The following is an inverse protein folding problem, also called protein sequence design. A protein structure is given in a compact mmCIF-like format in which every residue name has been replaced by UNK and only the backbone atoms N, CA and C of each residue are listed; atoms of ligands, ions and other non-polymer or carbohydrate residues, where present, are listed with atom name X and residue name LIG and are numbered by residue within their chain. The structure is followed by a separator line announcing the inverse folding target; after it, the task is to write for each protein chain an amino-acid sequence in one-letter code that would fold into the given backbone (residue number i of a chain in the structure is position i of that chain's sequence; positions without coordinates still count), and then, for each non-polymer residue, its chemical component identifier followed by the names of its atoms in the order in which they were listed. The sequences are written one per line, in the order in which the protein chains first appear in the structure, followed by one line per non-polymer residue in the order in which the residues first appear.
data_IF_689228391066
#
_entry.id   IF_689228391066
#
_cell.length_a   1.000
_cell.length_b   1.000
_cell.length_c   1.000
_cell.angle_alpha   90.00
_cell.angle_beta   90.00
_cell.angle_gamma   90.00
#
_symmetry.space_group_name_H-M   'P 1'
#
loop_
_entity.id
_entity.type
_entity.pdbx_description
1 polymer ?
#
# COMPACT_ATOMS: atom_id res chain seq x y z
N UNK A 1 -13.91 -7.11 -11.73
CA UNK A 1 -12.45 -5.85 -11.94
C UNK A 1 -11.57 -6.94 -10.83
N UNK A 2 -10.55 -7.83 -11.94
CA UNK A 2 -9.50 -8.43 -11.23
C UNK A 2 -8.40 -7.12 -10.63
N UNK A 3 -8.14 -7.41 -9.22
CA UNK A 3 -7.34 -6.52 -9.24
C UNK A 3 -5.75 -7.23 -8.96
N UNK A 4 -4.75 -6.75 -9.84
CA UNK A 4 -3.22 -7.84 -9.99
C UNK A 4 -2.34 -6.72 -9.06
N UNK A 5 -2.23 -7.64 -8.00
CA UNK A 5 -1.33 -7.32 -7.56
C UNK A 5 0.28 -7.09 -8.01
N UNK A 6 0.83 -5.87 -8.28
CA UNK A 6 1.91 -5.86 -8.86
C UNK A 6 3.42 -5.76 -8.11
N UNK A 7 3.40 -4.78 -6.81
CA UNK A 7 4.46 -4.65 -6.07
C UNK A 7 4.04 -4.20 -4.96
N UNK A 8 4.76 -4.58 -3.97
CA UNK A 8 4.86 -3.54 -2.87
C UNK A 8 6.31 -2.97 -2.36
N UNK A 9 6.58 -1.74 -2.07
CA UNK A 9 7.88 -1.23 -1.36
C UNK A 9 7.17 -0.54 -0.66
N UNK A 10 8.77 -0.44 0.63
CA UNK A 10 8.68 0.28 1.70
C UNK A 10 8.59 1.91 1.06
N UNK A 11 7.66 2.23 2.02
CA UNK A 11 7.02 3.90 1.26
C UNK A 11 8.03 4.67 3.01
N UNK A 12 9.28 5.37 2.51
CA UNK A 12 9.40 6.65 3.08
C UNK A 12 9.02 7.79 2.81
N UNK A 13 8.32 8.56 4.00
CA UNK A 13 7.79 9.68 3.97
C UNK A 13 8.68 10.50 3.98
N UNK A 14 9.20 11.22 2.74
CA UNK A 14 10.49 12.18 2.53
C UNK A 14 9.50 13.53 2.45
N UNK A 15 7.93 13.45 2.16
CA UNK A 15 7.46 15.04 2.20
C UNK A 15 6.77 15.27 3.43
N UNK A 16 6.74 14.91 4.50
CA UNK A 16 5.87 15.20 5.70
C UNK A 16 4.54 14.80 5.35
N UNK A 17 4.13 14.29 4.71
CA UNK A 17 2.57 14.07 4.79
C UNK A 17 2.11 12.53 5.27
N UNK A 18 2.12 12.53 6.83
CA UNK A 18 2.13 11.31 7.17
C UNK A 18 1.05 10.70 6.71
N UNK A 19 1.35 9.35 6.51
CA UNK A 19 -0.34 8.52 5.43
C UNK A 19 -0.27 7.46 6.29
N UNK A 20 -1.74 7.00 6.11
CA UNK A 20 -1.89 5.86 7.59
C UNK A 20 -2.37 4.65 6.60
N UNK A 21 -2.44 3.75 7.15
CA UNK A 21 -2.61 2.55 6.34
C UNK A 21 -4.06 2.06 6.65
N UNK A 22 -4.70 1.81 5.11
CA UNK A 22 -5.79 1.89 4.80
C UNK A 22 -6.56 0.55 5.44
N UNK A 23 -5.97 -0.21 6.35
CA UNK A 23 -6.52 -1.23 7.02
C UNK A 23 -6.93 -1.07 8.35
N UNK A 24 -5.87 -0.49 8.80
CA UNK A 24 -6.00 -0.47 10.26
C UNK A 24 -5.71 1.42 10.66
N UNK A 25 -5.57 2.45 10.02
CA UNK A 25 -5.37 3.37 10.60
C UNK A 25 -3.97 3.84 10.73
N UNK A 26 -3.24 2.96 11.29
CA UNK A 26 -1.94 3.13 12.20
C UNK A 26 -0.70 3.60 10.76
N UNK A 27 0.07 4.34 11.17
CA UNK A 27 1.34 5.04 10.30
C UNK A 27 1.23 4.18 9.10
N UNK A 28 1.34 4.25 7.81
CA UNK A 28 2.19 3.59 6.46
C UNK A 28 3.03 3.63 6.45
N UNK A 29 4.17 2.26 6.46
CA UNK A 29 5.57 2.69 6.32
C UNK A 29 5.45 1.64 4.85
N UNK A 30 4.51 0.87 3.90
CA UNK A 30 4.46 0.29 3.24
C UNK A 30 3.85 0.98 2.22
N UNK A 31 3.25 0.80 0.46
CA UNK A 31 2.86 1.50 -0.43
C UNK A 31 2.91 0.06 -1.12
N UNK A 32 1.21 -0.50 -1.43
CA UNK A 32 1.15 -1.99 -2.22
C UNK A 32 0.41 -1.29 -3.22
N UNK A 33 1.28 -1.47 -4.57
CA UNK A 33 0.49 -0.95 -6.05
C UNK A 33 -0.09 -2.07 -6.83
N UNK A 34 -1.08 -2.12 -7.02
CA UNK A 34 -1.97 -2.41 -7.68
C UNK A 34 -2.42 -2.27 -9.09
N UNK A 35 -2.29 -3.02 -10.18
CA UNK A 35 -2.75 -3.00 -11.63
C UNK A 35 -3.77 -3.64 -12.24
N UNK A 36 -4.95 -2.76 -12.20
CA UNK A 36 -6.12 -2.67 -12.59
C UNK A 36 -6.43 -2.51 -14.11
N UNK A 37 -7.37 -3.46 -15.26
CA UNK A 37 -7.26 -2.79 -16.62
C UNK A 37 -7.67 -1.44 -16.05
N UNK A 38 -6.62 -0.97 -17.08
CA UNK A 38 -6.30 0.70 -17.40
C UNK A 38 -5.97 1.72 -16.39
N UNK A 39 -5.75 0.96 -14.99
CA UNK A 39 -5.49 2.15 -13.97
C UNK A 39 -4.48 1.27 -12.80
N UNK A 40 -3.73 2.70 -12.54
CA UNK A 40 -2.99 1.63 -11.19
C UNK A 40 -3.80 2.16 -9.64
N UNK A 41 -3.50 0.91 -8.79
CA UNK A 41 -4.21 1.89 -7.27
C UNK A 41 -2.97 1.26 -6.62
N UNK A 42 -2.58 3.00 -6.05
CA UNK A 42 -1.90 3.05 -4.90
C UNK A 42 -2.60 2.65 -3.81
N UNK A 43 -2.36 1.76 -2.79
CA UNK A 43 -2.62 1.37 -1.45
C UNK A 43 -1.80 1.02 -0.11
N UNK A 44 -1.94 1.94 0.82
CA UNK A 44 -0.71 2.37 1.95
C UNK A 44 -1.16 1.13 2.51
N UNK A 45 -0.13 0.88 3.20
CA UNK A 45 -0.19 -0.03 4.66
C UNK A 45 0.84 0.22 5.52
N UNK A 46 0.69 -0.35 7.03
CA UNK A 46 1.54 -0.22 7.59
C UNK A 46 2.11 -1.85 7.65
N UNK A 47 3.99 -2.05 8.35
CA UNK A 47 4.57 -3.09 8.24
C UNK A 47 3.69 -4.87 8.25
N UNK A 48 2.72 -4.49 9.26
CA UNK A 48 1.98 -5.67 9.58
C UNK A 48 0.75 -6.09 9.04
N UNK A 49 0.10 -4.87 8.56
CA UNK A 49 -1.06 -4.86 7.56
C UNK A 49 -0.42 -5.51 6.26
N UNK A 50 0.62 -5.20 5.44
CA UNK A 50 1.38 -5.12 4.66
C UNK A 50 1.84 -6.21 4.31
N UNK A 51 2.42 -7.85 5.33
CA UNK A 51 2.54 -8.80 5.64
C UNK A 51 1.28 -9.82 5.65
N UNK A 52 0.11 -9.21 6.41
CA UNK A 52 -1.37 -9.87 5.51
C UNK A 52 -1.47 -9.58 4.46
N UNK A 53 -1.42 -8.82 3.74
CA UNK A 53 -2.16 -8.81 2.47
C UNK A 53 -1.68 -9.45 0.99
N UNK A 54 0.20 -9.02 1.49
CA UNK A 54 0.49 -10.21 0.21
C UNK A 54 1.35 -11.43 0.44
N UNK A 55 0.23 -12.46 1.41
CA UNK A 55 0.22 -13.86 1.40
C UNK A 55 -0.15 -14.43 0.72
#
# INVERSE_FOLDING_TARGET
MEKNFSLIRAFVDVGGKTTYCVSCGNTATQEAIFTVDGATIIEKYCDSCAKKEIK
#
